data_IF_487690309763
#
_entry.id   IF_487690309763
#
_cell.length_a   1.000
_cell.length_b   1.000
_cell.length_c   1.000
_cell.angle_alpha   90.00
_cell.angle_beta   90.00
_cell.angle_gamma   90.00
#
_symmetry.space_group_name_H-M   'P 1'
#
loop_
_entity.id
_entity.type
_entity.pdbx_description
1 polymer ?
#
# COMPACT_ATOMS: atom_id res chain seq x y z
N UNK A 1 0.82 5.29 -19.87
CA UNK A 1 2.23 5.34 -19.22
C UNK A 1 2.34 5.17 -17.70
N UNK A 2 3.04 3.71 -17.34
CA UNK A 2 3.00 3.59 -15.47
C UNK A 2 3.66 4.62 -15.05
N UNK A 3 3.93 5.03 -14.01
CA UNK A 3 4.45 5.42 -13.02
C UNK A 3 5.09 4.51 -12.18
N UNK A 4 6.93 4.77 -11.84
CA UNK A 4 7.03 3.67 -10.75
C UNK A 4 7.83 4.59 -10.18
N UNK A 5 7.58 4.39 -8.43
CA UNK A 5 7.97 5.28 -7.44
C UNK A 5 9.09 3.82 -6.11
N UNK A 6 9.61 4.85 -5.19
CA UNK A 6 10.22 3.64 -4.43
C UNK A 6 9.45 4.03 -2.97
N UNK A 7 9.48 3.34 -1.96
CA UNK A 7 9.88 3.45 -1.24
C UNK A 7 10.21 4.20 -0.01
N UNK A 8 10.04 5.24 0.88
CA UNK A 8 10.57 5.96 2.14
C UNK A 8 11.77 4.92 2.65
N UNK A 9 13.45 4.96 2.88
CA UNK A 9 14.47 3.88 3.21
C UNK A 9 14.88 4.29 4.42
N UNK A 10 14.82 3.27 5.41
CA UNK A 10 15.32 3.83 6.81
C UNK A 10 17.29 3.88 6.48
N UNK A 11 17.91 3.85 5.39
CA UNK A 11 19.17 4.12 4.60
C UNK A 11 18.81 5.88 4.59
N UNK A 12 17.95 6.53 4.16
CA UNK A 12 17.53 7.39 3.68
C UNK A 12 16.52 8.01 4.52
N UNK A 13 17.50 9.06 5.81
CA UNK A 13 15.94 9.61 6.94
C UNK A 13 15.67 10.45 6.66
N UNK A 14 15.95 11.32 5.47
CA UNK A 14 16.04 12.42 5.34
C UNK A 14 15.22 12.88 3.92
N UNK A 15 14.23 13.31 3.79
CA UNK A 15 13.17 13.41 2.55
C UNK A 15 13.81 14.09 1.18
N UNK A 16 14.53 14.22 1.59
CA UNK A 16 15.43 15.52 0.36
C UNK A 16 16.53 14.06 -0.15
N UNK A 17 16.76 13.37 0.50
CA UNK A 17 18.00 12.17 0.38
C UNK A 17 17.42 10.97 -0.98
N UNK A 18 15.84 10.93 -0.21
CA UNK A 18 15.43 10.19 -0.81
C UNK A 18 14.87 10.57 -2.11
N UNK A 19 14.42 11.83 -2.22
CA UNK A 19 14.04 12.79 -3.59
C UNK A 19 15.52 12.74 -4.36
N UNK A 20 16.35 13.10 -4.22
CA UNK A 20 17.50 12.91 -4.62
C UNK A 20 17.70 11.18 -5.68
N UNK A 21 17.92 10.50 -4.90
CA UNK A 21 17.72 9.00 -5.05
C UNK A 21 16.45 8.97 -6.29
N UNK A 22 15.19 9.17 -6.00
CA UNK A 22 14.16 8.88 -6.83
C UNK A 22 14.39 9.82 -8.04
N UNK A 23 14.95 10.91 -8.08
CA UNK A 23 15.20 11.71 -9.16
C UNK A 23 16.50 11.06 -10.01
N UNK A 24 17.04 10.37 -9.38
CA UNK A 24 18.72 9.48 -9.48
C UNK A 24 18.20 8.54 -10.67
N UNK A 25 17.40 7.71 -9.98
CA UNK A 25 16.73 6.40 -10.27
C UNK A 25 16.28 6.84 -11.84
N UNK A 26 15.79 7.95 -12.08
CA UNK A 26 13.79 8.28 -12.89
C UNK A 26 13.01 7.71 -12.55
N UNK A 27 12.46 7.42 -11.43
CA UNK A 27 11.42 7.17 -10.82
C UNK A 27 10.74 8.44 -10.69
N UNK A 28 9.23 8.28 -10.64
CA UNK A 28 8.38 9.42 -10.56
C UNK A 28 7.62 9.93 -8.77
N UNK A 29 7.22 9.27 -8.21
CA UNK A 29 7.25 9.49 -7.09
C UNK A 29 7.64 8.73 -6.09
N UNK A 30 7.69 8.73 -4.63
CA UNK A 30 7.99 8.47 -3.31
C UNK A 30 6.93 8.09 -2.64
N UNK A 31 6.84 6.78 -2.02
CA UNK A 31 5.63 6.44 -1.25
C UNK A 31 6.23 6.32 0.29
N UNK A 32 5.72 7.42 0.82
CA UNK A 32 6.33 8.00 2.72
C UNK A 32 5.32 6.87 3.30
N UNK A 33 6.13 6.03 4.38
CA UNK A 33 6.03 4.88 5.02
C UNK A 33 5.76 5.93 6.33
N UNK A 34 4.33 5.77 7.15
CA UNK A 34 3.86 6.20 7.83
C UNK A 34 4.51 5.30 9.29
N UNK A 35 5.04 4.19 9.17
CA UNK A 35 5.89 3.33 10.59
C UNK A 35 6.93 3.97 10.68
N UNK A 36 7.27 5.15 10.02
CA UNK A 36 8.68 5.97 10.42
C UNK A 36 8.22 7.55 10.94
N UNK A 37 8.61 7.85 12.34
CA UNK A 37 8.15 8.71 13.21
C UNK A 37 8.18 9.98 11.86
N UNK A 38 8.89 10.50 11.47
CA UNK A 38 8.86 11.19 10.55
C UNK A 38 7.99 12.05 9.75
N UNK A 39 7.38 10.60 9.44
CA UNK A 39 6.56 10.57 8.42
C UNK A 39 4.74 10.27 8.81
N UNK A 40 4.83 10.48 10.41
CA UNK A 40 3.38 10.59 11.11
C UNK A 40 2.55 12.06 10.49
N UNK A 41 1.30 11.82 10.32
CA UNK A 41 0.72 13.51 10.33
C UNK A 41 1.11 14.34 10.65
N UNK A 42 1.14 14.52 12.16
CA UNK A 42 1.56 15.69 13.02
C UNK A 42 3.39 15.70 12.99
N UNK A 43 3.49 15.08 12.34
CA UNK A 43 5.40 15.74 12.24
C UNK A 43 5.46 15.90 11.13
N UNK A 44 5.22 15.42 10.04
CA UNK A 44 5.11 16.34 8.53
C UNK A 44 5.18 17.56 8.40
N UNK A 45 6.44 17.90 7.76
CA UNK A 45 6.73 19.96 7.59
C UNK A 45 5.80 19.60 6.16
N UNK A 46 4.52 19.91 5.64
CA UNK A 46 3.93 20.36 3.74
C UNK A 46 4.73 20.91 3.50
N UNK A 47 5.44 22.16 4.18
CA UNK A 47 5.75 23.06 3.34
C UNK A 47 7.42 22.40 2.32
N UNK A 48 8.18 22.01 3.39
CA UNK A 48 9.13 21.26 3.03
C UNK A 48 8.95 20.37 1.68
N UNK A 49 8.25 19.22 1.50
CA UNK A 49 7.32 18.11 0.77
C UNK A 49 7.55 18.92 -0.37
N UNK A 50 6.67 19.84 -0.12
CA UNK A 50 6.26 20.58 -1.38
C UNK A 50 7.14 21.28 -1.95
N UNK A 51 8.23 21.75 -1.72
CA UNK A 51 9.65 22.62 -1.98
C UNK A 51 10.24 21.29 -2.22
N UNK A 52 9.84 19.91 -2.13
CA UNK A 52 10.85 18.75 -2.50
C UNK A 52 9.96 17.93 -3.97
N UNK A 53 8.92 18.36 -4.28
CA UNK A 53 7.57 17.60 -5.04
C UNK A 53 8.32 18.45 -6.16
N UNK A 54 8.39 20.06 -6.09
CA UNK A 54 8.58 21.09 -6.74
C UNK A 54 10.15 21.10 -7.48
N UNK A 55 10.67 20.79 -6.73
CA UNK A 55 12.32 21.04 -7.27
C UNK A 55 12.76 19.65 -7.75
N UNK A 56 12.45 18.34 -7.54
CA UNK A 56 12.19 16.98 -7.87
C UNK A 56 11.60 16.71 -9.18
N UNK A 57 10.56 17.37 -9.00
CA UNK A 57 9.58 17.19 -10.25
C UNK A 57 8.88 15.69 -10.21
N UNK A 58 8.76 15.28 -8.60
CA UNK A 58 8.18 14.00 -8.43
C UNK A 58 6.89 14.51 -7.04
N UNK A 59 6.40 13.48 -6.92
CA UNK A 59 4.97 13.40 -6.05
C UNK A 59 5.14 12.30 -5.25
N UNK A 60 3.96 12.49 -4.16
CA UNK A 60 4.17 10.90 -3.22
C UNK A 60 3.05 10.63 -2.96
N UNK A 61 3.03 9.55 -2.10
CA UNK A 61 1.61 8.21 -2.30
C UNK A 61 2.49 7.94 -0.52
N UNK A 62 1.08 7.45 0.29
CA UNK A 62 1.73 7.59 1.56
C UNK A 62 0.91 5.87 2.13
N UNK A 63 2.08 5.00 2.87
CA UNK A 63 1.90 4.08 3.25
C UNK A 63 1.37 4.19 5.03
N UNK A 64 -0.04 3.99 5.03
CA UNK A 64 -0.28 3.81 6.36
C UNK A 64 0.01 2.79 7.32
N UNK A 65 0.41 3.41 8.76
CA UNK A 65 0.27 2.82 9.55
C UNK A 65 -0.05 1.24 9.47
N UNK A 66 1.20 -0.08 9.71
CA UNK A 66 0.90 -1.55 9.17
C UNK A 66 -0.02 -1.85 10.23
N UNK A 67 0.01 -1.21 11.49
CA UNK A 67 -0.56 -1.58 12.28
C UNK A 67 -2.37 -1.66 12.68
N UNK A 68 -2.86 -0.27 11.75
CA UNK A 68 -4.01 0.39 11.41
C UNK A 68 -5.16 -0.57 11.10
N UNK A 69 -6.19 -0.40 12.63
CA UNK A 69 -6.88 -1.57 12.72
C UNK A 69 -8.16 -0.71 13.34
N UNK A 70 -8.87 -0.56 12.26
CA UNK A 70 -10.07 0.47 11.97
C UNK A 70 -11.05 -0.50 12.42
N UNK A 71 -11.02 -1.72 12.36
CA UNK A 71 -12.26 -2.91 13.16
C UNK A 71 -12.01 -3.25 14.61
N UNK A 72 -10.90 -2.86 15.43
CA UNK A 72 -10.83 -3.19 16.49
C UNK A 72 -11.39 -2.94 17.94
N UNK A 73 -12.04 -4.02 18.38
CA UNK A 73 -13.16 -4.37 19.41
C UNK A 73 -13.03 -3.40 20.79
N UNK A 74 -11.69 -3.03 20.84
CA UNK A 74 -11.57 -2.13 21.86
C UNK A 74 -12.65 -0.22 21.46
N UNK A 75 -13.24 0.07 21.67
CA UNK A 75 -13.74 1.56 20.45
C UNK A 75 -12.93 2.32 20.44
N UNK A 76 -11.82 2.73 21.91
CA UNK A 76 -11.10 3.85 22.25
C UNK A 76 -10.05 3.82 20.97
N UNK A 77 -9.37 2.26 20.81
CA UNK A 77 -8.11 1.75 19.78
C UNK A 77 -8.77 2.24 18.14
N UNK A 78 -10.48 1.86 18.10
CA UNK A 78 -10.84 1.86 16.76
C UNK A 78 -10.73 3.19 16.40
N UNK A 79 -11.36 4.20 17.37
CA UNK A 79 -11.30 5.62 16.98
C UNK A 79 -10.03 6.15 16.68
N UNK A 80 -8.59 6.12 17.77
CA UNK A 80 -7.74 6.43 17.08
C UNK A 80 -7.10 6.12 16.48
N UNK A 81 -7.18 4.92 15.70
CA UNK A 81 -6.74 4.79 13.97
C UNK A 81 -7.72 5.36 13.06
N UNK A 82 -9.31 5.47 13.33
CA UNK A 82 -10.06 6.25 12.51
C UNK A 82 -9.62 7.45 12.21
N UNK A 83 -9.15 8.10 13.32
CA UNK A 83 -8.74 9.69 13.40
C UNK A 83 -7.50 9.83 12.59
N UNK A 84 -6.33 9.09 13.01
CA UNK A 84 -5.30 8.78 12.33
C UNK A 84 -5.28 8.76 10.60
N UNK A 85 -5.92 8.39 10.51
CA UNK A 85 -6.81 7.76 8.77
C UNK A 85 -7.44 8.96 8.58
N UNK A 86 -7.74 10.32 9.31
CA UNK A 86 -8.39 10.96 8.63
C UNK A 86 -7.68 12.51 8.39
N UNK A 87 -6.64 12.03 9.70
CA UNK A 87 -5.58 12.53 9.32
C UNK A 87 -4.50 12.69 8.20
N UNK A 88 -4.31 11.53 8.41
CA UNK A 88 -3.55 10.96 6.90
C UNK A 88 -4.44 11.55 5.29
N UNK A 89 -5.42 11.83 5.45
CA UNK A 89 -6.62 11.77 4.37
C UNK A 89 -6.67 13.35 4.15
N UNK A 90 -5.99 14.32 4.93
CA UNK A 90 -5.82 15.64 5.19
C UNK A 90 -4.43 15.77 4.71
N UNK A 91 -3.49 15.37 5.02
CA UNK A 91 -2.15 15.25 4.73
C UNK A 91 -2.05 15.16 3.26
N UNK A 92 -2.48 14.42 2.61
CA UNK A 92 -2.87 13.81 1.52
C UNK A 92 -3.45 14.52 0.38
N UNK A 93 -4.32 15.15 0.85
CA UNK A 93 -5.21 16.07 0.58
C UNK A 93 -4.33 17.63 0.21
N UNK A 94 -3.59 17.70 1.11
CA UNK A 94 -2.57 19.19 1.04
C UNK A 94 -1.11 18.92 0.41
N UNK A 95 -1.31 17.48 -0.13
CA UNK A 95 0.19 17.25 -0.77
C UNK A 95 0.01 16.53 -2.10
N UNK A 96 -1.37 16.85 -2.33
CA UNK A 96 -1.84 16.21 -3.64
C UNK A 96 -1.54 14.66 -4.03
N UNK A 97 -1.99 13.78 -2.93
CA UNK A 97 -1.60 12.73 -3.01
C UNK A 97 -2.50 12.03 -3.25
N UNK A 98 -2.46 11.17 -4.71
CA UNK A 98 -3.29 10.26 -5.13
C UNK A 98 -3.89 8.91 -4.63
N UNK A 99 -2.60 8.40 -4.07
CA UNK A 99 -2.74 7.25 -3.13
C UNK A 99 -2.67 7.53 -1.22
N UNK A 100 -3.38 6.65 -0.70
CA UNK A 100 -3.19 5.86 0.77
C UNK A 100 -2.91 5.01 0.73
N UNK A 101 -2.13 3.96 1.14
CA UNK A 101 -1.70 2.66 0.89
C UNK A 101 -2.16 1.95 2.77
N UNK A 102 -3.13 0.91 2.68
CA UNK A 102 -3.33 0.18 3.63
C UNK A 102 -3.98 -1.18 3.75
N UNK A 103 -3.33 -1.71 5.07
CA UNK A 103 -3.44 -3.26 5.06
C UNK A 103 -4.70 -3.38 5.64
N UNK A 104 -5.17 -4.69 5.97
CA UNK A 104 -6.47 -5.14 6.36
C UNK A 104 -5.85 -5.82 7.30
N UNK A 105 -5.90 -5.69 8.99
CA UNK A 105 -5.49 -5.96 9.90
C UNK A 105 -6.65 -7.72 10.28
N UNK A 106 -5.13 -8.72 10.66
CA UNK A 106 -6.14 -9.95 10.95
C UNK A 106 -7.20 -9.76 12.59
N UNK A 107 -6.84 -8.95 13.47
CA UNK A 107 -7.19 -8.94 14.75
C UNK A 107 -6.54 -9.73 15.27
N UNK A 108 -7.21 -10.01 16.55
CA UNK A 108 -6.92 -10.42 17.34
C UNK A 108 -6.88 -12.36 17.39
N UNK A 109 -6.65 -13.27 17.38
CA UNK A 109 -7.13 -14.38 17.26
C UNK A 109 -6.44 -15.26 18.42
N UNK A 110 -7.37 -16.40 18.74
CA UNK A 110 -7.12 -17.70 20.00
C UNK A 110 -6.49 -19.22 18.98
N UNK A 111 -5.19 -19.64 19.79
CA UNK A 111 -4.57 -21.02 19.67
C UNK A 111 -5.68 -21.88 19.94
N UNK A 112 -6.37 -22.28 18.90
CA UNK A 112 -6.91 -23.51 19.78
C UNK A 112 -6.36 -24.78 19.40
N UNK A 113 -6.31 -25.98 20.01
CA UNK A 113 -5.30 -27.05 19.63
C UNK A 113 -5.38 -27.37 18.15
N UNK A 114 -6.15 -27.03 17.62
CA UNK A 114 -6.68 -28.01 15.61
C UNK A 114 -6.47 -26.69 15.06
N UNK A 115 -6.51 -25.26 15.57
CA UNK A 115 -6.59 -24.31 14.30
C UNK A 115 -6.45 -22.93 15.33
N UNK A 116 -5.97 -21.74 14.85
CA UNK A 116 -6.55 -20.22 15.03
C UNK A 116 -7.60 -20.28 15.46
N UNK A 117 -8.67 -19.28 15.60
CA UNK A 117 -9.82 -18.78 15.67
C UNK A 117 -9.56 -17.13 15.45
N UNK A 118 -9.93 -16.15 14.57
CA UNK A 118 -9.95 -14.90 14.79
C UNK A 118 -11.13 -14.49 15.43
N UNK A 119 -10.97 -13.97 16.11
CA UNK A 119 -12.64 -12.75 16.13
C UNK A 119 -13.01 -12.00 15.76
N UNK A 120 -12.29 -11.62 14.74
CA UNK A 120 -13.24 -10.44 13.54
C UNK A 120 -14.24 -11.64 13.02
N UNK A 121 -13.48 -13.23 13.10
CA UNK A 121 -14.43 -14.21 11.82
C UNK A 121 -15.72 -14.64 12.72
N UNK A 122 -15.65 -14.62 14.60
CA UNK A 122 -16.32 -14.74 15.15
C UNK A 122 -17.43 -13.94 15.44
N UNK A 123 -17.01 -12.45 15.40
CA UNK A 123 -17.82 -11.44 15.61
C UNK A 123 -18.17 -10.56 14.58
N UNK A 124 -18.47 -11.28 13.57
CA UNK A 124 -18.25 -10.78 11.89
C UNK A 124 -18.83 -9.85 11.57
N UNK A 125 -20.35 -9.45 12.07
CA UNK A 125 -21.25 -8.47 12.18
C UNK A 125 -20.76 -7.15 12.68
N UNK A 126 -20.24 -7.32 13.81
CA UNK A 126 -19.77 -5.96 14.27
C UNK A 126 -18.20 -5.41 13.42
N UNK A 127 -17.43 -6.52 13.14
CA UNK A 127 -16.28 -6.47 12.90
C UNK A 127 -16.85 -5.59 10.98
N UNK A 128 -17.57 -5.82 10.32
CA UNK A 128 -18.39 -5.25 9.12
C UNK A 128 -19.00 -3.77 9.55
N UNK A 129 -19.45 -3.87 10.79
CA UNK A 129 -20.07 -2.63 10.86
C UNK A 129 -19.19 -1.57 11.60
N UNK A 130 -18.22 -2.04 11.85
CA UNK A 130 -16.79 -0.95 12.06
C UNK A 130 -16.35 -0.65 10.97
N UNK A 131 -15.82 -1.64 9.66
CA UNK A 131 -15.64 -1.46 8.44
C UNK A 131 -16.19 -0.42 8.07
N UNK A 132 -17.47 -0.77 8.14
CA UNK A 132 -18.65 0.43 7.30
C UNK A 132 -18.66 2.08 7.74
N UNK A 133 -18.33 1.98 9.13
CA UNK A 133 -18.14 3.33 9.49
C UNK A 133 -17.23 3.95 9.55
N UNK A 134 -15.83 3.28 9.18
CA UNK A 134 -14.52 3.69 9.04
C UNK A 134 -14.66 3.79 7.39
N UNK A 135 -15.08 3.38 6.42
CA UNK A 135 -15.00 3.38 5.16
C UNK A 135 -16.24 5.03 5.06
N UNK A 136 -17.52 5.48 5.84
CA UNK A 136 -18.34 6.11 5.47
C UNK A 136 -17.56 7.67 6.00
N UNK A 137 -16.54 7.69 6.97
CA UNK A 137 -15.72 8.42 7.68
C UNK A 137 -15.02 9.11 6.86
N UNK A 138 -14.01 8.01 6.02
CA UNK A 138 -12.65 8.26 5.09
C UNK A 138 -13.33 8.54 4.04
N UNK A 139 -14.65 8.49 3.45
CA UNK A 139 -15.45 9.11 2.07
C UNK A 139 -15.59 10.70 2.59
N UNK A 140 -16.70 11.07 3.53
CA UNK A 140 -16.88 12.09 3.98
C UNK A 140 -15.21 13.33 4.02
N UNK A 141 -14.33 12.32 4.64
CA UNK A 141 -12.94 13.67 5.00
C UNK A 141 -12.40 13.59 3.66
N UNK A 142 -12.21 12.45 2.37
CA UNK A 142 -11.75 12.96 1.19
C UNK A 142 -12.59 13.75 0.49
N UNK A 143 -14.05 13.44 0.33
CA UNK A 143 -14.77 14.48 -0.24
C UNK A 143 -14.74 14.60 -1.92
N UNK A 144 -14.29 15.91 -2.24
CA UNK A 144 -14.25 15.87 -3.59
C UNK A 144 -12.83 15.77 -4.35
N UNK A 145 -12.10 15.33 -3.37
CA UNK A 145 -10.85 14.88 -3.31
C UNK A 145 -10.09 13.93 -4.50
N UNK A 146 -8.95 14.13 -5.30
CA UNK A 146 -8.96 12.71 -6.11
C UNK A 146 -7.79 11.70 -5.35
N UNK A 147 -8.11 11.40 -4.04
CA UNK A 147 -7.57 10.59 -3.44
C UNK A 147 -7.93 9.40 -3.47
N UNK A 148 -7.19 8.07 -3.32
CA UNK A 148 -8.19 7.16 -2.72
C UNK A 148 -6.48 6.14 -1.80
N UNK A 149 -7.67 5.40 -1.24
CA UNK A 149 -7.22 4.32 0.16
C UNK A 149 -7.24 3.14 -0.69
N UNK A 150 -6.36 2.85 -0.84
CA UNK A 150 -6.27 1.36 -1.76
C UNK A 150 -5.50 -0.05 -0.45
N UNK A 151 -6.44 -0.96 -0.44
CA UNK A 151 -6.69 -2.28 -0.17
C UNK A 151 -5.60 -2.90 0.00
N UNK A 152 -4.33 -3.15 0.49
CA UNK A 152 -3.21 -4.20 0.06
C UNK A 152 -3.51 -5.34 0.31
N UNK A 153 -2.59 -6.45 -0.11
CA UNK A 153 -3.08 -7.63 0.41
C UNK A 153 -1.55 -8.12 0.86
N UNK A 154 -1.52 -8.67 2.27
CA UNK A 154 0.09 -8.89 3.01
C UNK A 154 -0.03 -10.26 3.21
N UNK A 155 -0.92 -10.87 4.15
CA UNK A 155 -0.86 -11.87 5.07
C UNK A 155 -2.12 -13.05 4.20
N UNK A 156 -2.91 -12.98 3.02
CA UNK A 156 -3.37 -13.68 2.53
C UNK A 156 -5.22 -13.24 3.08
N UNK A 157 -5.91 -13.02 2.02
CA UNK A 157 -7.27 -12.73 2.47
C UNK A 157 -7.69 -14.08 3.21
N UNK A 158 -8.65 -13.30 4.17
CA UNK A 158 -9.93 -13.94 5.03
C UNK A 158 -11.41 -14.23 4.63
N UNK A 159 -11.98 -15.00 4.46
CA UNK A 159 -13.20 -14.49 3.72
C UNK A 159 -14.30 -13.33 4.54
N UNK A 160 -13.68 -13.35 5.98
CA UNK A 160 -14.87 -11.83 6.36
C UNK A 160 -13.66 -10.89 6.27
N UNK A 161 -12.26 -11.12 5.50
CA UNK A 161 -11.36 -9.35 4.59
C UNK A 161 -11.93 -9.60 3.54
N UNK A 162 -12.58 -10.46 2.76
CA UNK A 162 -13.14 -10.66 1.82
C UNK A 162 -14.73 -9.73 1.14
N UNK A 163 -15.66 -9.77 2.65
CA UNK A 163 -16.29 -9.40 2.83
C UNK A 163 -16.37 -8.09 3.25
N UNK A 164 -15.00 -7.77 4.22
CA UNK A 164 -14.85 -6.51 4.51
C UNK A 164 -14.40 -5.42 3.11
N UNK A 165 -13.39 -6.35 2.35
CA UNK A 165 -12.84 -5.55 1.13
C UNK A 165 -14.01 -4.97 0.08
N UNK A 166 -15.23 -6.44 -0.01
CA UNK A 166 -16.32 -5.63 -1.34
C UNK A 166 -16.91 -4.42 -0.53
N UNK A 167 -17.59 -4.70 0.98
CA UNK A 167 -17.86 -3.32 1.49
C UNK A 167 -17.14 -2.22 1.61
N UNK A 168 -15.81 -1.94 1.52
CA UNK A 168 -14.77 -0.71 1.49
C UNK A 168 -15.00 -0.53 -0.34
N UNK A 169 -14.96 -1.27 -0.92
CA UNK A 169 -15.40 -0.79 -2.51
C UNK A 169 -16.66 -0.11 -2.95
N UNK A 170 -17.34 -0.80 -1.99
CA UNK A 170 -18.90 0.07 -2.79
C UNK A 170 -18.42 1.67 -2.57
N UNK A 171 -17.62 1.95 -1.89
CA UNK A 171 -17.05 3.75 -1.85
C UNK A 171 -16.06 4.21 -3.20
N UNK A 172 -16.64 4.75 -4.01
CA UNK A 172 -15.77 5.42 -5.05
C UNK A 172 -14.28 5.95 -4.43
N UNK A 173 -14.14 5.69 -3.24
CA UNK A 173 -12.69 6.58 -2.45
C UNK A 173 -11.88 4.94 -2.08
N UNK A 174 -12.67 4.21 -2.10
CA UNK A 174 -11.74 2.89 -2.11
C UNK A 174 -11.48 2.00 -3.28
N UNK A 175 -9.86 1.85 -3.27
CA UNK A 175 -9.15 1.00 -4.16
C UNK A 175 -8.22 0.01 -3.83
N UNK A 176 -7.92 -1.04 -4.78
CA UNK A 176 -6.91 -2.34 -4.29
C UNK A 176 -4.81 -1.63 -4.74
N UNK A 177 -4.84 -2.15 -4.14
CA UNK A 177 -2.81 -2.37 -4.28
C UNK A 177 -3.13 -4.20 -4.47
N UNK A 178 -2.07 -4.36 -5.45
CA UNK A 178 -1.53 -5.31 -5.44
C UNK A 178 0.15 -5.59 -5.21
N UNK A 179 0.19 -6.00 -3.82
CA UNK A 179 1.71 -6.73 -3.68
C UNK A 179 1.90 -8.12 -4.29
N UNK A 180 2.62 -8.09 -5.18
CA UNK A 180 3.24 -9.12 -5.87
C UNK A 180 3.79 -10.39 -4.99
N UNK A 181 4.46 -9.53 -4.21
CA UNK A 181 6.14 -10.36 -3.55
C UNK A 181 5.05 -10.91 -2.34
N UNK A 182 3.96 -10.39 -0.98
CA UNK A 182 3.08 -11.28 -0.60
C UNK A 182 2.58 -12.03 -1.35
N UNK A 183 2.04 -11.90 -2.23
CA UNK A 183 0.85 -12.63 -3.04
C UNK A 183 2.06 -14.40 -3.12
N UNK A 184 3.15 -13.79 -3.87
CA UNK A 184 3.90 -15.28 -3.75
C UNK A 184 3.81 -15.77 -2.78
N UNK A 185 4.30 -15.22 -1.56
CA UNK A 185 4.84 -15.60 0.48
C UNK A 185 3.72 -16.35 0.63
N UNK A 186 2.42 -16.33 0.25
CA UNK A 186 1.12 -16.99 0.55
C UNK A 186 0.82 -18.20 -0.37
N UNK A 187 1.86 -18.73 -1.43
CA UNK A 187 1.02 -19.24 -2.57
C UNK A 187 0.17 -18.96 -3.80
N UNK A 188 0.10 -17.66 -3.70
CA UNK A 188 -0.71 -17.31 -4.86
C UNK A 188 -1.92 -16.85 -4.66
N UNK A 189 -2.51 -17.03 -3.38
CA UNK A 189 -3.73 -17.05 -3.12
C UNK A 189 -4.62 -15.91 -3.52
N UNK A 190 -4.07 -14.91 -2.73
CA UNK A 190 -4.81 -13.35 -2.98
C UNK A 190 -4.76 -12.89 -4.65
N UNK A 191 -3.89 -13.75 -5.54
CA UNK A 191 -4.37 -13.27 -7.15
C UNK A 191 -5.77 -13.38 -7.62
N UNK A 192 -6.41 -14.24 -7.18
CA UNK A 192 -7.91 -14.71 -7.71
C UNK A 192 -8.73 -13.39 -6.93
N UNK A 193 -8.20 -13.12 -5.75
CA UNK A 193 -9.16 -12.15 -4.85
C UNK A 193 -9.26 -10.73 -5.01
N UNK A 194 -8.03 -9.72 -5.98
CA UNK A 194 -7.82 -9.05 -6.46
C UNK A 194 -7.84 -9.22 -7.80
N UNK A 195 -7.88 -10.21 -8.22
CA UNK A 195 -8.56 -10.04 -10.44
C UNK A 195 -10.09 -10.03 -10.14
N UNK A 196 -10.86 -10.97 -9.43
CA UNK A 196 -12.38 -10.56 -9.52
C UNK A 196 -12.57 -8.85 -9.17
N UNK A 197 -11.52 -8.28 -8.64
CA UNK A 197 -12.30 -6.74 -8.40
C UNK A 197 -11.28 -5.60 -9.13
N UNK A 198 -10.96 -6.25 -10.24
CA UNK A 198 -9.61 -5.91 -11.20
C UNK A 198 -9.89 -4.26 -11.73
N UNK A 199 -11.07 -4.03 -11.53
CA UNK A 199 -11.44 -2.70 -11.69
C UNK A 199 -10.98 -1.38 -11.36
N UNK A 200 -11.03 -1.98 -9.62
CA UNK A 200 -10.25 -1.37 -8.98
C UNK A 200 -9.20 -1.37 -8.60
N UNK A 201 -8.50 -2.09 -9.04
CA UNK A 201 -7.09 -2.38 -9.04
C UNK A 201 -5.97 -0.65 -9.54
N UNK A 202 -5.57 0.10 -9.03
CA UNK A 202 -4.94 1.06 -9.41
C UNK A 202 -3.38 1.32 -8.76
N UNK A 203 -3.05 -0.01 -7.84
CA UNK A 203 -1.95 0.62 -7.37
C UNK A 203 -0.86 -0.70 -7.31
N UNK A 204 0.51 -0.69 -6.96
CA UNK A 204 1.22 -2.12 -6.94
C UNK A 204 2.05 -1.91 -6.04
N UNK A 205 2.78 -2.84 -5.28
CA UNK A 205 4.09 -3.27 -4.73
C UNK A 205 4.62 -4.49 -5.45
N UNK A 206 5.65 -3.94 -5.61
CA UNK A 206 6.71 -4.92 -6.76
C UNK A 206 7.94 -5.45 -6.40
N UNK A 207 8.08 -6.43 -5.60
CA UNK A 207 9.26 -7.22 -5.24
C UNK A 207 9.61 -8.80 -5.28
N UNK A 208 10.57 -9.02 -5.82
CA UNK A 208 10.90 -10.66 -5.45
C UNK A 208 10.99 -11.18 -4.40
N UNK A 209 10.47 -12.20 -4.78
CA UNK A 209 10.42 -13.77 -3.48
C UNK A 209 10.88 -14.81 -3.74
N UNK A 210 11.57 -15.09 -2.45
CA UNK A 210 11.86 -17.10 -2.59
C UNK A 210 11.44 -17.88 -1.77
N UNK A 211 10.45 -18.65 -2.22
CA UNK A 211 9.13 -19.28 -1.17
C UNK A 211 8.87 -17.75 -0.13
N UNK A 212 9.10 -18.17 1.27
CA UNK A 212 8.46 -17.40 2.22
C UNK A 212 9.55 -16.18 2.20
N UNK A 213 10.61 -15.36 1.76
CA UNK A 213 11.78 -14.58 1.96
C UNK A 213 11.44 -13.80 0.84
N UNK A 214 10.58 -12.52 1.04
CA UNK A 214 9.94 -11.36 0.21
C UNK A 214 11.34 -10.13 0.19
N UNK A 215 10.66 -9.27 -0.22
CA UNK A 215 11.44 -7.83 -0.36
C UNK A 215 13.12 -7.72 -1.26
N UNK A 216 12.77 -8.94 -1.68
CA UNK A 216 14.23 -9.02 -2.77
C UNK A 216 14.14 -8.24 -4.03
N UNK A 217 15.30 -7.99 -4.54
CA UNK A 217 15.51 -7.18 -5.83
C UNK A 217 14.74 -7.85 -6.87
N UNK A 218 14.58 -7.13 -7.91
CA UNK A 218 13.14 -7.73 -8.85
C UNK A 218 14.27 -8.29 -9.92
N UNK A 219 13.89 -10.02 -10.16
CA UNK A 219 14.45 -10.38 -11.22
C UNK A 219 15.71 -11.73 -10.34
N UNK A 220 15.50 -11.55 -9.24
CA UNK A 220 16.56 -12.13 -8.19
C UNK A 220 15.66 -13.66 -7.22
N UNK A 221 14.25 -13.21 -7.99
CA UNK A 221 13.50 -14.66 -6.86
C UNK A 221 12.65 -15.82 -7.98
N UNK A 222 11.70 -15.99 -7.68
CA UNK A 222 10.59 -16.68 -8.13
C UNK A 222 9.76 -16.29 -9.20
N UNK A 223 9.38 -14.89 -8.50
CA UNK A 223 7.92 -14.36 -9.27
C UNK A 223 8.06 -13.69 -10.37
N UNK A 224 6.92 -14.21 -11.60
CA UNK A 224 6.66 -13.77 -12.68
C UNK A 224 6.69 -12.54 -12.46
N UNK A 225 7.13 -11.85 -12.75
CA UNK A 225 7.49 -10.15 -12.45
C UNK A 225 7.09 -9.64 -13.91
N UNK A 226 7.15 -10.03 -14.84
CA UNK A 226 6.82 -9.81 -16.35
C UNK A 226 4.99 -9.96 -16.57
N UNK A 227 4.75 -10.67 -15.88
CA UNK A 227 2.81 -11.06 -15.89
C UNK A 227 2.61 -9.81 -14.92
N UNK A 228 2.94 -9.56 -14.26
CA UNK A 228 2.34 -8.58 -13.15
C UNK A 228 2.90 -7.07 -14.03
N UNK A 229 4.28 -6.97 -14.61
CA UNK A 229 3.91 -5.59 -15.06
C UNK A 229 2.96 -5.23 -16.26
N UNK A 230 2.38 -6.58 -16.70
CA UNK A 230 1.17 -6.30 -18.11
C UNK A 230 0.13 -6.10 -17.37
N UNK A 231 -0.26 -6.78 -16.57
CA UNK A 231 -1.18 -6.02 -15.79
C UNK A 231 -1.18 -5.47 -14.85
N UNK A 232 -0.14 -4.23 -14.38
CA UNK A 232 -0.03 -2.97 -13.99
C UNK A 232 -0.25 -1.71 -15.30
N UNK A 233 0.12 -2.54 -16.40
CA UNK A 233 0.16 -2.03 -17.59
C UNK A 233 -1.58 -1.44 -18.49
N UNK A 234 -1.94 -2.48 -17.84
CA UNK A 234 -3.52 -2.90 -18.59
C UNK A 234 -4.37 -2.12 -17.80
N UNK A 235 -3.81 -1.73 -15.94
CA UNK A 235 -4.85 -0.82 -15.42
C UNK A 235 -3.95 0.07 -14.98
N UNK A 236 -3.22 0.72 -16.20
CA UNK A 236 -3.15 2.01 -15.35
C UNK A 236 -2.44 2.72 -13.94
N UNK A 237 -2.06 1.19 -13.43
CA UNK A 237 -1.14 1.59 -12.12
C UNK A 237 0.00 2.14 -11.84
N UNK A 238 0.20 2.56 -10.83
CA UNK A 238 1.58 3.05 -10.42
C UNK A 238 2.18 1.64 -9.48
N UNK A 239 3.68 1.73 -9.79
CA UNK A 239 4.25 0.65 -8.98
C UNK A 239 5.03 1.02 -8.04
N UNK A 240 5.23 1.25 -7.21
CA UNK A 240 6.45 1.26 -5.95
C UNK A 240 6.98 -0.09 -5.40
N UNK A 241 8.42 0.17 -6.45
CA UNK A 241 9.57 -0.71 -5.88
C UNK A 241 10.06 -0.81 -4.56
N UNK A 242 9.20 -1.85 -3.69
CA UNK A 242 9.30 -2.09 -2.56
C UNK A 242 10.74 -2.89 -1.90
N UNK A 243 11.88 -2.65 -2.24
CA UNK A 243 12.67 -3.40 -1.82
C UNK A 243 13.30 -2.21 -0.57
N UNK A 244 13.62 -2.84 0.66
CA UNK A 244 14.37 -2.30 1.89
C UNK A 244 15.58 -1.68 1.84
N UNK A 245 16.42 -1.87 0.66
CA UNK A 245 18.12 -1.01 0.25
C UNK A 245 17.90 -0.58 -0.48
N UNK A 246 18.75 0.55 -0.60
CA UNK A 246 19.58 1.58 -1.22
C UNK A 246 19.73 0.99 -2.64
N UNK A 247 20.70 -0.92 -2.51
CA UNK A 247 21.62 -1.67 -3.40
C UNK A 247 20.73 -2.05 -4.44
N UNK A 248 19.46 -2.53 -3.14
CA UNK A 248 17.95 -3.45 -3.95
C UNK A 248 17.12 -2.64 -4.87
N UNK A 249 16.86 -1.53 -4.66
CA UNK A 249 16.42 -0.62 -5.39
C UNK A 249 16.74 0.23 -6.27
N UNK A 250 18.26 0.05 -6.67
CA UNK A 250 18.91 0.44 -8.18
C UNK A 250 19.16 -0.63 -8.68
N UNK A 251 18.93 -2.10 -7.87
CA UNK A 251 19.33 -3.35 -8.62
C UNK A 251 17.89 -3.58 -9.50
N UNK A 252 16.49 -3.38 -8.74
CA UNK A 252 15.33 -3.38 -9.32
C UNK A 252 14.75 -2.52 -10.49
N UNK A 253 15.83 -1.36 -10.18
CA UNK A 253 15.23 -0.19 -11.35
C UNK A 253 16.09 -0.84 -12.50
N UNK A 254 17.27 -1.01 -12.54
CA UNK A 254 18.15 -1.53 -14.13
C UNK A 254 17.14 -2.43 -14.51
N UNK A 255 16.91 -3.75 -14.16
CA UNK A 255 15.89 -5.03 -14.08
C UNK A 255 14.32 -4.42 -14.65
N UNK A 256 13.94 -3.32 -14.23
CA UNK A 256 12.43 -2.81 -14.56
C UNK A 256 12.71 -2.38 -16.23
N UNK A 257 14.20 -1.50 -16.18
CA UNK A 257 14.21 -1.12 -17.54
C UNK A 257 14.65 -1.77 -18.60
N UNK A 258 15.62 -3.05 -17.96
CA UNK A 258 15.82 -4.31 -19.20
C UNK A 258 14.21 -4.65 -20.08
N UNK A 259 13.68 -4.83 -18.93
CA UNK A 259 12.40 -5.63 -19.34
C UNK A 259 11.37 -4.67 -19.89
N UNK A 260 11.15 -3.52 -19.32
CA UNK A 260 10.51 -2.72 -20.91
C UNK A 260 11.17 -2.75 -21.77
N UNK A 261 12.55 -2.49 -22.25
CA UNK A 261 13.16 -2.29 -23.47
C UNK A 261 12.57 -3.36 -24.18
N UNK A 262 12.97 -4.66 -23.48
CA UNK A 262 13.11 -5.71 -24.38
C UNK A 262 11.64 -5.95 -25.04
N UNK A 263 10.53 -5.19 -24.88
CA UNK A 263 9.26 -5.18 -25.14
C UNK A 263 9.28 -4.38 -26.38
N UNK A 264 9.46 -3.22 -26.17
CA UNK A 264 9.88 -2.84 -27.66
C UNK A 264 11.04 -3.22 -29.17
#
# INVERSE_FOLDING_TARGET
MMDFGMPTLIELPAPEDCAGLCRELGLQFIELNMNLPQYQPDRVDVKALRSIRERYGLYFTLHLDENLSPGDFNPHVAEAYTRTAAEAIRLAKALEMPVLNMHLSRGVYFTMPEKKIFLFDVYRDRYLSSMKAFRDRCEAEIGPAAVKICVENCDGFTDFHEEALDLLLESPAFALTFDIGHNHGIGGRDEAVILRRRERLCHFHFHDGVGKKNHLPLGTGEIDVKKYLALAENSGGRIVLETKTVVGLKESVRWVRTAISAKR
#
